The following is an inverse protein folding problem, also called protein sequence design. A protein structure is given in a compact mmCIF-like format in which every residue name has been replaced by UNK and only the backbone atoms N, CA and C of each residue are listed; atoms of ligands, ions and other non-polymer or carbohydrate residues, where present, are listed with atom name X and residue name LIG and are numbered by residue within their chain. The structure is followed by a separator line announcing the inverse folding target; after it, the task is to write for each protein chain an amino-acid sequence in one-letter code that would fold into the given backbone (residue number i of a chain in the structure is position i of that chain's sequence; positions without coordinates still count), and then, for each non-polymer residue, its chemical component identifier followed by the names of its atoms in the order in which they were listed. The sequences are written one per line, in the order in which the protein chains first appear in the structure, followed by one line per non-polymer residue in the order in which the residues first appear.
data_IF_271369318221
#
_entry.id   IF_271369318221
#
_cell.length_a   1.000
_cell.length_b   1.000
_cell.length_c   1.000
_cell.angle_alpha   90.00
_cell.angle_beta   90.00
_cell.angle_gamma   90.00
#
_symmetry.space_group_name_H-M   'P 1'
#
loop_
_entity.id
_entity.type
_entity.pdbx_description
1 polymer ?
#
# COMPACT_ATOMS: atom_id res chain seq x y z
N UNK A 1 7.00 -7.22 11.97
CA UNK A 1 6.54 -6.37 11.25
C UNK A 1 7.03 -6.50 9.87
N UNK A 2 6.42 -5.72 8.72
CA UNK A 2 6.94 -6.04 7.22
C UNK A 2 6.37 -4.11 6.98
N UNK A 3 7.55 -3.67 6.68
CA UNK A 3 7.07 -2.13 6.17
C UNK A 3 7.65 -1.63 4.83
N UNK A 4 6.55 -1.38 3.46
CA UNK A 4 7.23 -0.94 2.29
C UNK A 4 6.67 0.56 2.44
N UNK A 5 8.42 1.25 2.59
CA UNK A 5 8.41 3.08 2.16
C UNK A 5 7.82 3.40 1.13
N UNK A 6 7.68 4.70 0.91
CA UNK A 6 8.10 5.67 -0.28
C UNK A 6 8.94 5.66 -1.42
N UNK A 7 8.97 5.22 -2.31
CA UNK A 7 10.33 5.73 -3.28
C UNK A 7 9.63 5.91 -5.24
N UNK A 8 10.51 6.54 -5.59
CA UNK A 8 9.80 6.90 -6.97
C UNK A 8 10.27 5.28 -7.63
N UNK A 9 10.80 4.15 -7.13
CA UNK A 9 11.01 3.12 -8.02
C UNK A 9 9.30 2.25 -7.51
N UNK A 10 8.52 2.34 -6.89
CA UNK A 10 7.39 1.71 -6.33
C UNK A 10 6.41 1.71 -7.71
N UNK A 11 6.60 2.46 -8.18
CA UNK A 11 5.24 2.11 -9.52
C UNK A 11 6.46 1.49 -10.65
N UNK A 12 7.46 1.10 -10.73
CA UNK A 12 8.19 -0.11 -11.61
C UNK A 12 8.12 -1.48 -10.55
N UNK A 13 8.16 -1.26 -9.45
CA UNK A 13 8.07 -2.70 -8.81
C UNK A 13 6.87 -3.23 -8.71
N UNK A 14 5.66 -2.49 -8.93
CA UNK A 14 4.60 -2.70 -8.74
C UNK A 14 4.18 -3.74 -10.41
N UNK A 15 4.72 -3.85 -11.51
CA UNK A 15 5.00 -3.96 -12.06
C UNK A 15 6.30 -5.47 -12.61
N UNK A 16 6.65 -5.63 -11.23
CA UNK A 16 7.95 -6.50 -11.49
C UNK A 16 7.56 -7.90 -10.71
N UNK A 17 6.58 -8.58 -11.45
CA UNK A 17 6.18 -10.17 -10.67
C UNK A 17 7.05 -10.80 -10.34
N UNK A 18 8.63 -10.52 -10.68
CA UNK A 18 9.77 -11.27 -9.68
C UNK A 18 10.08 -11.05 -8.28
N UNK A 19 9.86 -9.58 -8.60
CA UNK A 19 9.62 -8.78 -6.92
C UNK A 19 9.10 -9.18 -6.28
N UNK A 20 7.18 -9.35 -6.58
CA UNK A 20 6.50 -8.98 -6.08
C UNK A 20 6.42 -10.48 -5.26
N UNK A 21 6.95 -11.53 -6.11
CA UNK A 21 6.74 -13.13 -5.90
C UNK A 21 7.44 -13.74 -4.38
N UNK A 22 8.49 -12.74 -4.11
CA UNK A 22 9.61 -12.87 -3.20
C UNK A 22 8.36 -12.94 -1.85
N UNK A 23 7.49 -11.94 -1.99
CA UNK A 23 6.69 -11.70 -0.39
C UNK A 23 5.41 -12.87 -0.17
N UNK A 24 5.75 -13.95 0.96
CA UNK A 24 4.62 -14.56 1.55
C UNK A 24 4.09 -13.95 2.67
N UNK A 25 3.52 -12.93 2.70
CA UNK A 25 3.13 -12.28 4.22
C UNK A 25 1.87 -12.79 4.18
N UNK A 26 1.74 -12.77 5.66
CA UNK A 26 0.57 -13.30 6.53
C UNK A 26 0.15 -12.20 7.72
N UNK A 27 -0.88 -11.74 7.36
CA UNK A 27 -1.46 -10.70 7.99
C UNK A 27 -1.87 -11.00 9.41
N UNK A 28 -2.52 -12.60 9.51
CA UNK A 28 -2.85 -12.80 11.19
C UNK A 28 -1.61 -13.52 11.48
N UNK A 29 -0.39 -12.87 11.36
CA UNK A 29 1.04 -13.23 12.18
C UNK A 29 2.11 -12.11 11.87
N UNK A 30 1.40 -10.89 11.02
CA UNK A 30 2.43 -9.72 10.73
C UNK A 30 1.78 -8.70 10.70
N UNK A 31 2.27 -7.95 11.49
CA UNK A 31 1.60 -6.17 11.22
C UNK A 31 2.40 -5.80 9.68
N UNK A 32 2.08 -5.83 8.64
CA UNK A 32 1.74 -5.26 7.31
C UNK A 32 1.92 -3.71 6.95
N UNK A 33 2.60 -2.94 7.07
CA UNK A 33 2.31 -1.35 6.68
C UNK A 33 3.14 -0.86 5.71
N UNK A 34 2.00 0.35 4.86
CA UNK A 34 3.08 1.37 3.76
C UNK A 34 3.17 2.60 4.90
N UNK A 35 4.03 3.78 3.77
CA UNK A 35 3.97 4.90 3.78
C UNK A 35 4.16 5.30 2.90
N UNK A 36 3.06 6.19 2.37
CA UNK A 36 3.01 7.20 1.09
C UNK A 36 3.04 6.15 0.14
N UNK A 37 3.99 6.18 -1.37
CA UNK A 37 3.67 5.18 -2.20
C UNK A 37 3.97 3.60 -2.02
N UNK A 38 4.62 3.63 -1.21
CA UNK A 38 4.65 1.93 -0.52
C UNK A 38 3.11 1.39 -0.80
N UNK A 39 2.54 2.19 -0.29
CA UNK A 39 0.69 1.37 -0.47
C UNK A 39 0.04 0.75 -1.95
N UNK A 40 1.15 1.11 -3.27
CA UNK A 40 1.25 0.55 -4.50
C UNK A 40 1.66 -0.84 -3.68
N UNK A 41 2.51 -1.14 -3.07
CA UNK A 41 3.23 -2.64 -3.13
C UNK A 41 2.06 -3.67 -2.32
N UNK A 42 1.41 -2.91 -1.62
CA UNK A 42 0.29 -3.75 -0.47
C UNK A 42 -0.83 -3.50 -1.78
N UNK A 43 -1.02 -2.87 -2.71
CA UNK A 43 -2.34 -3.42 -3.11
C UNK A 43 -1.94 -4.31 -4.24
N UNK A 44 -0.77 -4.19 -4.82
CA UNK A 44 -0.01 -4.89 -6.04
C UNK A 44 0.06 -6.69 -5.39
N UNK A 45 0.17 -6.57 -4.24
CA UNK A 45 0.41 -8.11 -3.20
C UNK A 45 -1.15 -8.46 -2.96
N UNK A 46 -2.29 -7.66 -3.09
CA UNK A 46 -3.67 -8.09 -2.98
C UNK A 46 -3.95 -7.61 -1.57
N UNK A 47 -2.89 -7.26 -0.92
CA UNK A 47 -3.35 -7.23 0.70
C UNK A 47 -4.43 -5.78 1.12
N UNK A 48 -4.82 -5.08 0.22
CA UNK A 48 -5.84 -3.89 0.15
C UNK A 48 -7.10 -4.68 -0.73
N UNK A 49 -7.16 -5.83 -0.75
CA UNK A 49 -8.78 -6.53 -1.36
C UNK A 49 -9.94 -5.67 -0.41
N UNK A 50 -10.59 -5.19 -0.90
CA UNK A 50 -11.86 -4.82 -0.27
C UNK A 50 -11.73 -3.69 0.97
N UNK A 51 -10.65 -3.14 1.03
CA UNK A 51 -10.09 -2.47 2.23
C UNK A 51 -9.61 -1.06 1.75
N UNK A 52 -9.95 -0.08 2.44
CA UNK A 52 -9.89 1.79 2.00
C UNK A 52 -8.65 1.62 2.52
N UNK A 53 -7.76 2.55 2.01
CA UNK A 53 -6.05 2.84 2.07
C UNK A 53 -5.99 4.25 2.22
N UNK A 54 -5.07 5.16 2.85
CA UNK A 54 -4.30 6.17 2.21
C UNK A 54 -3.33 6.49 1.90
N UNK A 55 -2.38 7.06 1.22
CA UNK A 55 -1.41 7.36 0.27
C UNK A 55 -0.95 8.51 -0.27
N UNK A 56 0.28 8.76 -0.66
CA UNK A 56 0.99 10.05 -1.14
C UNK A 56 -0.05 10.33 -2.56
N UNK A 57 -0.52 11.85 -2.61
CA UNK A 57 -1.51 12.26 -3.64
C UNK A 57 -0.98 11.87 -5.27
N UNK A 58 0.18 11.80 -5.45
CA UNK A 58 0.70 11.99 -7.03
C UNK A 58 0.26 9.95 -6.97
N UNK A 59 0.34 9.70 -6.26
CA UNK A 59 -0.47 7.71 -6.62
C UNK A 59 -1.61 7.34 -6.13
N UNK A 60 -2.52 8.62 -5.68
CA UNK A 60 -4.20 8.17 -5.65
C UNK A 60 -4.93 7.44 -6.83
N UNK A 61 -4.64 8.17 -7.68
CA UNK A 61 -5.18 7.89 -9.29
C UNK A 61 -4.63 6.16 -9.32
N UNK A 62 -3.30 5.73 -9.30
CA UNK A 62 -2.92 4.55 -9.28
C UNK A 62 -3.94 3.72 -8.40
N UNK A 63 -3.89 3.82 -7.13
CA UNK A 63 -4.89 2.85 -6.50
C UNK A 63 -5.90 3.26 -6.72
N UNK A 64 -6.86 3.85 -7.05
CA UNK A 64 -8.02 4.01 -7.57
C UNK A 64 -8.27 2.86 -8.89
N UNK A 65 -7.33 3.01 -10.06
CA UNK A 65 -7.26 1.96 -10.86
C UNK A 65 -6.76 0.80 -10.58
N UNK A 66 -6.42 0.46 -9.30
CA UNK A 66 -6.41 -0.70 -8.72
C UNK A 66 -7.42 -1.20 -7.86
N UNK A 67 -8.44 -0.50 -7.88
CA UNK A 67 -9.58 -1.25 -7.06
C UNK A 67 -9.64 -0.66 -5.83
N UNK A 68 -8.71 0.04 -5.32
CA UNK A 68 -8.85 0.68 -4.14
C UNK A 68 -9.20 1.80 -3.53
N UNK A 69 -10.25 2.27 -2.83
CA UNK A 69 -10.66 3.28 -2.09
C UNK A 69 -9.87 3.91 -1.17
N UNK A 70 -9.48 5.52 -1.92
CA UNK A 70 -8.36 6.27 -0.79
C UNK A 70 -9.31 7.36 -0.07
N UNK A 71 -9.14 7.20 0.73
CA UNK A 71 -9.83 8.26 1.87
C UNK A 71 -8.21 8.99 2.66
N UNK A 72 -9.05 9.99 2.64
CA UNK A 72 -7.66 11.70 3.12
C UNK A 72 -7.51 11.39 4.31
N UNK A 73 -7.22 10.28 5.34
CA UNK A 73 -6.66 10.29 6.48
C UNK A 73 -5.33 9.98 6.78
N UNK A 74 -4.38 10.35 7.91
CA UNK A 74 -3.01 10.43 7.91
C UNK A 74 -2.46 9.31 8.32
N UNK A 75 -3.33 7.92 8.85
CA UNK A 75 -3.38 6.57 8.78
C UNK A 75 -4.74 5.96 8.63
N UNK A 76 -4.97 4.80 7.87
CA UNK A 76 -5.61 4.13 7.80
C UNK A 76 -5.63 2.58 8.70
N UNK A 77 -5.76 1.80 8.74
CA UNK A 77 -5.78 0.76 9.51
C UNK A 77 -6.90 -0.28 9.75
N UNK A 78 -6.86 -1.40 9.05
CA UNK A 78 -7.59 -2.33 9.27
C UNK A 78 -7.08 -4.18 9.87
N UNK A 79 -7.28 -4.09 11.53
CA UNK A 79 -6.12 -5.04 11.57
C UNK A 79 -4.70 -5.15 11.41
N UNK A 80 -4.26 -5.85 11.11
CA UNK A 80 -2.67 -6.03 11.15
C UNK A 80 -2.46 -5.59 9.75
N UNK A 81 -2.71 -5.15 8.65
CA UNK A 81 -3.03 -4.14 7.55
C UNK A 81 -2.60 -2.70 8.00
N UNK A 82 -1.99 -1.99 7.23
CA UNK A 82 -1.97 -0.06 7.87
C UNK A 82 -1.28 1.02 7.14
N UNK A 83 -1.97 1.57 6.33
CA UNK A 83 -1.29 2.63 5.26
C UNK A 83 -1.50 4.33 5.95
N UNK A 84 -0.23 5.01 5.89
CA UNK A 84 0.06 6.36 6.39
C UNK A 84 0.62 6.85 5.01
N UNK A 85 0.17 7.98 4.93
CA UNK A 85 0.64 8.82 4.31
C UNK A 85 0.62 10.35 4.69
N UNK A 86 1.62 11.54 4.38
CA UNK A 86 1.69 12.73 4.19
C UNK A 86 0.71 13.39 3.35
N UNK A 87 -0.52 13.70 3.78
CA UNK A 87 -1.51 14.51 2.96
C UNK A 87 -1.00 15.84 3.03
N UNK A 88 -0.67 16.12 2.13
CA UNK A 88 -0.26 17.61 1.99
C UNK A 88 -1.31 18.48 1.36
N UNK A 89 -1.95 19.09 2.41
CA UNK A 89 -3.11 20.01 1.71
C UNK A 89 -3.17 21.57 1.25
#
# INVERSE_FOLDING_TARGET
MVLFASGSGTRNLIKAADYLKRFQLNPERQIICSMCSGALILASLGLLAGLTATTYPTVVETLHTMGIEVVFEPLVAHGNIATAADLVG
#
